data_IF_530927111997
#
_entry.id   IF_530927111997
#
_cell.length_a   1.000
_cell.length_b   1.000
_cell.length_c   1.000
_cell.angle_alpha   90.00
_cell.angle_beta   90.00
_cell.angle_gamma   90.00
#
_symmetry.space_group_name_H-M   'P 1'
#
loop_
_entity.id
_entity.type
_entity.pdbx_description
1 polymer ?
#
# COMPACT_ATOMS: atom_id res chain seq x y z
N UNK A 1 6.30 1.54 9.83
CA UNK A 1 7.13 2.52 8.50
C UNK A 1 8.61 2.01 8.80
N UNK A 2 9.22 2.12 7.85
CA UNK A 2 10.61 1.95 7.34
C UNK A 2 11.79 2.91 7.29
N UNK A 3 12.82 3.09 7.86
CA UNK A 3 13.94 3.69 7.48
C UNK A 3 14.09 4.17 6.16
N UNK A 4 14.52 5.42 5.61
CA UNK A 4 15.11 5.51 4.24
C UNK A 4 16.45 5.23 3.68
N UNK A 5 16.92 4.56 3.83
CA UNK A 5 18.15 4.12 4.06
C UNK A 5 18.45 2.81 3.61
N UNK A 6 19.96 2.93 2.78
CA UNK A 6 20.13 1.16 2.39
C UNK A 6 20.34 0.42 3.22
N UNK A 7 19.96 -1.02 2.79
CA UNK A 7 19.79 -1.99 3.72
C UNK A 7 18.80 -1.98 4.15
N UNK A 8 17.66 -1.07 4.54
CA UNK A 8 16.75 -0.83 5.56
C UNK A 8 15.64 -2.24 5.10
N UNK A 9 14.82 -2.35 3.77
CA UNK A 9 14.82 -3.44 3.57
C UNK A 9 15.13 -4.50 3.40
N UNK A 10 16.78 -4.74 2.92
CA UNK A 10 17.32 -6.10 3.52
C UNK A 10 16.62 -6.74 4.84
N UNK A 11 17.30 -5.96 5.35
CA UNK A 11 17.03 -6.01 7.46
C UNK A 11 15.51 -6.47 7.61
N UNK A 12 14.63 -5.85 7.36
CA UNK A 12 12.75 -6.12 7.21
C UNK A 12 12.86 -7.70 6.67
N UNK A 13 13.08 -7.93 5.14
CA UNK A 13 12.80 -8.97 5.34
C UNK A 13 13.66 -10.33 5.28
N UNK A 14 14.85 -10.07 6.28
CA UNK A 14 15.96 -11.06 6.82
C UNK A 14 15.23 -11.58 8.00
N UNK A 15 14.28 -10.52 8.66
CA UNK A 15 13.39 -10.88 10.32
C UNK A 15 12.55 -11.63 9.88
N UNK A 16 11.87 -11.32 8.75
CA UNK A 16 10.58 -12.39 8.15
C UNK A 16 10.77 -13.55 7.72
N UNK A 17 12.08 -13.60 6.84
CA UNK A 17 13.01 -14.84 6.24
C UNK A 17 13.28 -15.72 7.46
N UNK A 18 13.50 -15.36 8.36
CA UNK A 18 14.18 -16.19 9.96
C UNK A 18 12.87 -16.50 10.52
N UNK A 19 11.86 -15.95 10.56
CA UNK A 19 10.92 -16.57 11.30
C UNK A 19 9.67 -17.65 9.74
N UNK A 20 10.23 -17.70 8.94
CA UNK A 20 9.82 -18.58 7.87
C UNK A 20 8.42 -17.40 7.72
N UNK A 21 8.23 -16.40 7.53
CA UNK A 21 7.03 -15.73 6.99
C UNK A 21 7.60 -15.08 5.30
N UNK A 22 6.86 -15.52 4.25
CA UNK A 22 6.34 -15.44 3.19
C UNK A 22 6.19 -13.99 2.52
N UNK A 23 6.35 -12.85 2.09
CA UNK A 23 5.95 -11.86 1.44
C UNK A 23 5.25 -12.14 0.04
N UNK A 24 4.07 -12.05 -0.09
CA UNK A 24 3.30 -12.63 -1.30
C UNK A 24 2.92 -11.29 -2.10
N UNK A 25 2.78 -9.81 -1.60
CA UNK A 25 2.61 -8.98 -2.34
C UNK A 25 3.30 -7.62 -1.29
N UNK A 26 4.08 -6.44 -2.09
CA UNK A 26 4.66 -5.83 -1.43
C UNK A 26 4.64 -4.31 -2.10
N UNK A 27 4.87 -2.97 -1.47
CA UNK A 27 4.28 -1.35 -1.71
C UNK A 27 5.45 -0.84 -1.13
N UNK A 28 6.64 -0.18 -1.82
CA UNK A 28 7.18 0.40 -1.09
C UNK A 28 6.95 2.27 -1.69
N UNK A 29 5.92 3.01 -0.56
CA UNK A 29 5.99 4.62 -1.10
C UNK A 29 7.29 5.45 -0.26
N UNK A 30 7.64 6.55 -1.13
CA UNK A 30 8.32 7.18 -0.02
C UNK A 30 7.76 8.69 -0.49
N UNK A 31 7.58 8.68 1.46
CA UNK A 31 6.55 10.09 2.22
C UNK A 31 7.12 11.58 1.46
N UNK A 32 8.12 11.44 1.21
CA UNK A 32 8.72 12.92 0.62
C UNK A 32 7.83 13.34 -1.14
N UNK A 33 7.82 12.80 -1.62
CA UNK A 33 7.39 12.84 -3.27
C UNK A 33 6.06 12.53 -2.99
N UNK A 34 4.98 12.07 -2.10
CA UNK A 34 3.55 12.39 -1.92
C UNK A 34 3.46 13.80 -1.59
N UNK A 35 4.39 13.94 0.07
CA UNK A 35 4.47 15.70 0.34
C UNK A 35 4.36 16.72 -0.46
N UNK A 36 5.43 16.16 -1.15
CA UNK A 36 5.99 17.66 -2.44
C UNK A 36 4.50 17.47 -3.19
N UNK A 37 4.17 16.75 -3.92
CA UNK A 37 3.33 16.60 -4.73
C UNK A 37 1.98 17.65 -3.81
N UNK A 38 1.21 16.89 -2.01
CA UNK A 38 0.17 17.46 -2.14
C UNK A 38 0.72 19.29 -1.77
N UNK A 39 2.10 19.66 -1.64
CA UNK A 39 2.06 20.99 -1.35
C UNK A 39 2.06 21.56 -2.87
N UNK A 40 2.64 21.33 -3.69
CA UNK A 40 2.75 22.02 -5.22
C UNK A 40 1.22 22.28 -5.79
N UNK A 41 0.43 20.96 -5.49
CA UNK A 41 -0.84 21.28 -5.67
C UNK A 41 -1.80 21.76 -5.17
N UNK A 42 -1.26 22.67 -4.04
CA UNK A 42 -2.19 23.48 -2.37
C UNK A 42 -1.84 24.77 -2.75
N UNK A 43 -0.12 25.06 -3.81
CA UNK A 43 0.05 26.44 -3.72
C UNK A 43 -0.30 26.74 -5.01
N UNK A 44 -1.20 25.86 -6.26
CA UNK A 44 -1.59 26.36 -7.50
C UNK A 44 -3.05 26.25 -7.23
N UNK A 45 -3.77 26.34 -6.05
CA UNK A 45 -5.31 26.53 -6.10
C UNK A 45 -5.39 27.88 -4.82
N UNK A 46 -4.24 28.75 -5.10
CA UNK A 46 -4.44 30.00 -4.33
C UNK A 46 -5.11 30.31 -2.84
N UNK A 47 -4.80 28.58 -2.34
CA UNK A 47 -5.16 28.37 -1.09
C UNK A 47 -4.35 29.34 0.06
N UNK A 48 -4.62 29.83 1.34
CA UNK A 48 -3.58 29.88 2.30
C UNK A 48 -2.77 28.54 2.74
N UNK A 49 -1.28 28.22 2.08
CA UNK A 49 -0.63 27.03 2.48
C UNK A 49 0.27 28.03 3.48
N UNK A 50 0.42 26.93 4.43
CA UNK A 50 1.62 27.43 5.68
C UNK A 50 2.96 27.57 4.65
N UNK A 51 4.00 28.76 5.52
CA UNK A 51 5.26 28.94 4.69
C UNK A 51 6.27 27.56 4.25
N UNK A 52 6.66 28.14 3.34
CA UNK A 52 7.45 27.12 2.69
C UNK A 52 8.42 26.43 3.71
N UNK A 53 9.26 26.99 4.30
CA UNK A 53 10.31 26.50 5.41
C UNK A 53 8.89 25.45 6.57
N UNK A 54 8.10 25.70 6.80
CA UNK A 54 7.26 24.54 7.28
C UNK A 54 7.09 23.51 6.93
N UNK A 55 6.71 23.54 5.98
CA UNK A 55 6.75 22.29 4.69
C UNK A 55 8.21 21.89 4.69
N UNK A 56 9.08 22.54 4.35
CA UNK A 56 10.75 22.16 4.50
C UNK A 56 11.06 21.35 5.85
N UNK A 57 10.84 22.07 7.06
CA UNK A 57 10.99 21.12 7.69
C UNK A 57 10.40 20.03 8.39
N UNK A 58 9.20 19.74 7.55
CA UNK A 58 8.28 18.10 7.77
C UNK A 58 8.77 17.07 6.62
N UNK A 59 9.34 17.86 5.36
CA UNK A 59 9.99 16.90 4.65
C UNK A 59 11.31 16.54 4.96
N UNK A 60 12.22 17.26 5.88
CA UNK A 60 13.38 16.53 6.24
C UNK A 60 12.99 15.70 6.95
N UNK A 61 11.83 15.37 8.21
CA UNK A 61 11.66 14.68 9.36
C UNK A 61 11.23 13.51 8.23
N UNK A 62 10.15 13.69 7.44
CA UNK A 62 9.81 12.48 6.59
C UNK A 62 10.64 11.59 5.77
N UNK A 63 11.52 12.64 5.25
CA UNK A 63 12.73 12.33 4.38
C UNK A 63 13.30 10.77 4.97
N UNK A 64 13.25 10.55 6.23
CA UNK A 64 13.88 9.99 7.18
C UNK A 64 13.03 8.12 7.32
N UNK A 65 12.00 8.13 6.25
CA UNK A 65 11.09 6.99 6.78
C UNK A 65 10.36 7.12 4.90
N UNK A 66 10.61 5.51 4.59
CA UNK A 66 9.44 5.18 3.71
C UNK A 66 8.20 4.15 4.15
N UNK A 67 6.94 4.43 3.69
CA UNK A 67 5.88 3.73 3.88
C UNK A 67 6.02 2.44 3.20
N UNK A 68 5.92 1.22 3.50
CA UNK A 68 5.50 0.40 3.46
C UNK A 68 5.01 -0.65 3.47
N UNK A 69 3.73 -1.35 2.67
CA UNK A 69 2.67 -2.09 2.81
C UNK A 69 2.74 -3.73 2.48
N UNK A 70 2.60 -4.20 3.14
CA UNK A 70 3.07 -5.52 2.45
C UNK A 70 1.68 -6.72 2.38
N UNK A 71 1.65 -7.92 2.02
CA UNK A 71 1.19 -9.13 2.11
C UNK A 71 1.94 -9.90 2.81
N UNK A 72 1.56 -11.01 4.00
CA UNK A 72 2.20 -12.18 4.19
C UNK A 72 1.19 -13.06 4.41
N UNK A 73 1.47 -14.49 4.51
CA UNK A 73 0.97 -15.93 4.71
C UNK A 73 0.54 -15.93 6.30
N UNK A 74 1.43 -15.16 7.09
CA UNK A 74 0.90 -14.87 8.45
C UNK A 74 0.95 -13.54 9.35
N UNK A 75 0.19 -12.75 8.81
CA UNK A 75 -0.04 -11.11 9.31
C UNK A 75 -0.05 -11.19 11.03
N UNK A 76 -0.50 -12.37 11.77
CA UNK A 76 -0.19 -11.86 13.25
C UNK A 76 0.82 -12.08 13.68
N UNK A 77 2.04 -13.20 13.28
CA UNK A 77 3.16 -13.74 13.62
C UNK A 77 4.05 -12.56 13.25
N UNK A 78 3.79 -12.16 11.68
CA UNK A 78 4.85 -10.66 11.32
C UNK A 78 4.54 -9.70 12.08
N UNK A 79 3.31 -9.06 12.90
CA UNK A 79 3.29 -8.13 13.54
C UNK A 79 3.92 -8.28 14.99
N UNK A 80 4.14 -9.39 15.25
CA UNK A 80 4.62 -9.59 16.93
C UNK A 80 5.80 -9.16 16.66
N UNK A 81 6.90 -10.49 15.59
CA UNK A 81 8.02 -10.14 15.46
C UNK A 81 8.74 -9.01 14.67
N UNK A 82 7.77 -8.06 14.10
CA UNK A 82 8.24 -7.42 13.41
C UNK A 82 8.51 -6.02 15.02
N UNK A 83 7.10 -6.14 16.27
CA UNK A 83 6.78 -5.04 17.09
C UNK A 83 8.35 -5.43 17.83
N UNK A 84 8.30 -6.29 18.20
CA UNK A 84 9.28 -6.97 19.16
C UNK A 84 11.03 -6.77 18.79
N UNK A 85 11.26 -6.39 17.68
CA UNK A 85 12.57 -5.65 17.12
C UNK A 85 11.89 -4.18 16.87
N UNK A 86 11.39 -3.32 17.23
CA UNK A 86 11.13 -2.25 16.95
C UNK A 86 10.89 -1.46 15.84
N UNK A 87 9.96 -1.96 14.98
CA UNK A 87 9.31 -1.35 13.95
C UNK A 87 7.58 -1.36 14.49
N UNK A 88 6.90 -0.04 13.91
CA UNK A 88 5.80 0.54 14.17
C UNK A 88 4.83 -0.23 12.99
N UNK A 89 4.11 -1.48 13.21
CA UNK A 89 3.20 -1.91 12.30
C UNK A 89 1.91 -1.58 12.79
N UNK A 90 1.18 -1.35 11.79
CA UNK A 90 -0.24 -1.33 11.69
C UNK A 90 -0.91 -3.01 10.84
N UNK A 91 -1.51 -3.30 11.24
CA UNK A 91 -2.63 -4.52 10.55
C UNK A 91 -3.79 -3.57 9.90
N UNK A 92 -4.01 -3.84 8.84
CA UNK A 92 -5.26 -3.03 7.81
C UNK A 92 -5.94 -4.41 7.37
N UNK A 93 -7.30 -4.26 6.75
CA UNK A 93 -8.40 -5.06 6.18
C UNK A 93 -8.19 -4.24 4.82
N UNK A 94 -7.64 -5.51 4.15
CA UNK A 94 -7.67 -5.09 1.89
C UNK A 94 -8.54 -6.36 1.58
N UNK A 95 -9.07 -6.26 0.55
CA UNK A 95 -9.57 -7.02 -0.43
C UNK A 95 -8.41 -7.54 -1.01
N UNK A 96 -7.97 -8.63 -1.50
CA UNK A 96 -7.33 -9.23 -2.76
C UNK A 96 -8.16 -9.72 -3.57
N UNK A 97 -7.51 -9.34 -5.33
CA UNK A 97 -8.23 -9.54 -6.34
C UNK A 97 -7.51 -9.85 -7.03
N UNK A 98 -7.64 -11.79 -8.57
CA UNK A 98 -6.79 -11.81 -8.78
C UNK A 98 -7.40 -11.33 -10.05
N UNK A 99 -6.89 -11.04 -11.20
CA UNK A 99 -7.08 -10.44 -12.53
C UNK A 99 -6.83 -10.89 -13.48
N UNK A 100 -6.78 -11.48 -14.60
CA UNK A 100 -6.57 -12.19 -15.60
C UNK A 100 -5.31 -10.55 -16.14
N UNK A 101 -4.23 -10.87 -16.96
CA UNK A 101 -3.20 -10.16 -17.05
C UNK A 101 -4.19 -9.17 -18.27
N UNK A 102 -5.21 -8.49 -18.75
CA UNK A 102 -6.17 -8.27 -19.64
C UNK A 102 -6.33 -6.83 -19.64
N UNK A 103 -5.71 -6.21 -20.46
CA UNK A 103 -6.27 -4.80 -20.96
C UNK A 103 -7.82 -4.29 -20.29
N UNK A 104 -8.27 -3.80 -19.24
CA UNK A 104 -9.69 -3.58 -18.94
C UNK A 104 -10.08 -3.72 -17.77
N UNK A 105 -9.61 -5.01 -17.40
CA UNK A 105 -10.19 -5.63 -16.17
C UNK A 105 -9.88 -4.98 -14.75
N UNK A 106 -8.66 -4.35 -14.66
CA UNK A 106 -8.39 -3.21 -13.67
C UNK A 106 -9.79 -1.76 -13.30
N UNK A 107 -10.11 -1.61 -15.40
CA UNK A 107 -10.87 -0.47 -14.68
C UNK A 107 -12.48 -0.85 -14.93
N UNK A 108 -12.69 -2.28 -14.95
CA UNK A 108 -13.94 -3.23 -14.70
C UNK A 108 -14.17 -2.96 -12.99
N UNK A 109 -12.80 -3.30 -12.21
CA UNK A 109 -12.85 -3.57 -11.30
C UNK A 109 -13.25 -1.76 -10.73
N UNK A 110 -12.33 -1.63 -10.56
CA UNK A 110 -12.66 0.37 -10.58
C UNK A 110 -13.69 0.82 -10.49
N UNK A 111 -14.50 0.72 -11.94
CA UNK A 111 -15.89 1.15 -12.07
C UNK A 111 -16.82 0.94 -11.33
N UNK A 112 -16.68 -0.47 -11.06
CA UNK A 112 -17.80 -1.14 -10.22
C UNK A 112 -17.24 -1.04 -8.56
N UNK A 113 -16.47 -0.45 -8.04
CA UNK A 113 -16.21 0.42 -6.94
C UNK A 113 -16.80 1.77 -6.87
N UNK A 114 -16.55 2.46 -8.19
CA UNK A 114 -17.19 3.61 -7.82
C UNK A 114 -18.33 3.47 -8.37
N UNK A 115 -19.34 2.92 -9.35
CA UNK A 115 -20.97 2.70 -9.16
C UNK A 115 -21.63 2.36 -8.26
N UNK A 116 -20.89 1.56 -7.13
CA UNK A 116 -21.19 1.23 -5.82
C UNK A 116 -20.33 2.27 -4.61
N UNK A 117 -20.12 3.31 -4.83
CA UNK A 117 -20.17 4.89 -4.09
C UNK A 117 -18.88 4.06 -3.33
N UNK A 118 -18.11 2.97 -3.61
CA UNK A 118 -16.74 2.70 -2.59
C UNK A 118 -15.38 3.52 -3.24
N UNK A 119 -14.76 4.12 -2.51
CA UNK A 119 -13.75 4.42 -2.93
C UNK A 119 -12.41 4.11 -2.51
N UNK A 120 -11.07 4.23 -3.35
CA UNK A 120 -10.38 2.85 -3.20
C UNK A 120 -9.35 4.18 -2.57
N UNK A 121 -8.74 3.88 -1.43
CA UNK A 121 -7.79 4.51 -0.92
C UNK A 121 -6.17 4.41 -1.51
N UNK A 122 -5.98 3.27 -2.01
CA UNK A 122 -4.90 2.89 -2.18
C UNK A 122 -4.88 1.68 -3.06
N UNK A 123 -4.22 1.36 -4.09
CA UNK A 123 -4.45 -0.19 -4.80
C UNK A 123 -2.63 -0.57 -5.52
N UNK A 124 -2.00 -2.13 -5.39
CA UNK A 124 -0.80 -2.36 -5.96
C UNK A 124 -1.01 -3.31 -6.11
N UNK A 125 -0.20 -3.84 -7.58
CA UNK A 125 -0.71 -5.32 -8.00
C UNK A 125 0.84 -6.07 -7.60
N UNK A 126 1.03 -7.37 -7.40
CA UNK A 126 1.97 -8.17 -7.82
C UNK A 126 1.50 -9.19 -8.92
N UNK A 127 2.21 -9.66 -9.42
CA UNK A 127 2.51 -10.76 -10.73
C UNK A 127 2.52 -12.16 -10.38
N UNK A 128 2.06 -13.12 -10.71
CA UNK A 128 1.55 -14.23 -10.53
C UNK A 128 2.82 -14.87 -11.54
N UNK A 129 3.60 -16.27 -11.37
CA UNK A 129 4.36 -16.66 -11.92
C UNK A 129 4.39 -17.25 -13.65
N UNK A 130 2.62 -17.47 -13.37
CA UNK A 130 1.95 -18.10 -14.56
C UNK A 130 1.87 -17.00 -16.08
N UNK A 131 2.44 -15.44 -15.41
CA UNK A 131 2.29 -14.40 -16.30
C UNK A 131 1.09 -14.30 -16.96
N UNK A 132 -0.30 -14.92 -16.55
CA UNK A 132 -1.36 -14.76 -17.01
C UNK A 132 -2.56 -13.71 -16.21
N UNK A 133 -2.26 -14.11 -14.79
CA UNK A 133 -2.94 -13.46 -13.64
C UNK A 133 -1.99 -12.56 -13.18
N UNK A 134 -2.66 -11.29 -12.11
CA UNK A 134 -2.14 -10.91 -11.49
C UNK A 134 -2.79 -10.19 -9.98
N UNK A 135 -2.37 -10.59 -8.92
CA UNK A 135 -3.41 -10.17 -7.64
C UNK A 135 -2.99 -8.66 -7.56
N UNK A 136 -4.53 -7.88 -7.40
CA UNK A 136 -4.53 -6.40 -6.96
C UNK A 136 -4.84 -6.57 -5.70
N UNK A 137 -3.98 -5.66 -4.73
CA UNK A 137 -4.31 -5.59 -3.40
C UNK A 137 -5.46 -4.04 -3.62
N UNK A 138 -6.35 -4.11 -2.51
CA UNK A 138 -7.09 -2.55 -2.53
C UNK A 138 -7.87 -2.29 -1.04
N UNK A 139 -6.85 -1.01 -0.82
CA UNK A 139 -7.95 -0.69 0.50
C UNK A 139 -8.95 0.01 0.36
N UNK A 140 -10.26 -0.23 0.65
CA UNK A 140 -11.36 0.37 0.31
C UNK A 140 -12.00 0.97 1.68
N UNK A 141 -12.80 1.89 1.24
CA UNK A 141 -13.57 2.99 1.95
C UNK A 141 -14.99 1.89 2.86
N UNK A 142 -15.28 0.51 1.96
CA UNK A 142 -16.57 0.09 2.46
C UNK A 142 -16.19 -1.66 2.47
N UNK A 143 -15.36 -2.62 3.36
CA UNK A 143 -14.96 -3.26 2.89
C UNK A 143 -16.01 -4.73 2.97
N UNK A 144 -17.14 -4.84 3.93
CA UNK A 144 -17.86 -5.17 3.59
C UNK A 144 -18.81 -6.10 2.22
N UNK A 145 -19.22 -4.43 1.82
CA UNK A 145 -19.68 -4.68 0.41
C UNK A 145 -18.95 -4.83 -0.80
N UNK A 146 -17.43 -4.43 -0.48
CA UNK A 146 -16.26 -5.13 -1.60
C UNK A 146 -16.59 -6.32 -1.27
N UNK A 147 -16.43 -7.12 -0.32
CA UNK A 147 -16.64 -8.68 -0.45
C UNK A 147 -17.47 -9.24 -0.75
N UNK A 148 -18.75 -8.68 -0.55
CA UNK A 148 -19.99 -9.10 -1.40
C UNK A 148 -20.28 -8.84 -2.79
N UNK A 149 -19.68 -7.93 -3.25
CA UNK A 149 -18.95 -7.79 -4.77
C UNK A 149 -18.42 -8.56 -5.30
N UNK A 150 -17.45 -9.36 -5.01
CA UNK A 150 -16.31 -10.22 -5.21
C UNK A 150 -16.45 -11.28 -4.45
N UNK A 151 -17.15 -11.86 -4.43
CA UNK A 151 -16.67 -13.14 -3.38
C UNK A 151 -15.82 -14.49 -3.52
N UNK A 152 -15.78 -14.49 -4.67
CA UNK A 152 -14.43 -15.47 -4.90
C UNK A 152 -13.14 -14.46 -5.11
N UNK A 153 -13.30 -13.51 -5.16
CA UNK A 153 -11.97 -12.56 -5.39
C UNK A 153 -11.13 -12.57 -6.95
N UNK A 154 -11.52 -13.50 -7.78
CA UNK A 154 -11.82 -14.15 -8.68
C UNK A 154 -12.37 -13.35 -9.99
N UNK A 155 -11.55 -12.67 -11.01
CA UNK A 155 -12.60 -11.67 -12.28
C UNK A 155 -11.53 -12.27 -13.72
N UNK A 156 -12.70 -12.61 -14.78
CA UNK A 156 -11.95 -13.36 -15.77
C UNK A 156 -12.23 -11.92 -16.26
#
# INVERSE_FOLDING_TARGET
MLADAPGELAKLTEILKNEHINIEAMNIQDANEYLMALYECRSQTGRRVAPRDYYEAILKESAKYSMIRFITDNPDKAVDVLNSVGYKVKLENVIGLVLQNRPGLLNRVAKAFGDAGINIAYTYGAGFSDGVSALFIFKVSEMEKALEMFPNGIIE
#
